data_IF_736782544529
#
_entry.id   IF_736782544529
#
_cell.length_a   1.000
_cell.length_b   1.000
_cell.length_c   1.000
_cell.angle_alpha   90.00
_cell.angle_beta   90.00
_cell.angle_gamma   90.00
#
_symmetry.space_group_name_H-M   'P 1'
#
loop_
_entity.id
_entity.type
_entity.pdbx_description
1 polymer ?
#
# COMPACT_ATOMS: atom_id res chain seq x y z
N UNK A 1 -44.39 -41.49 25.61
CA UNK A 1 -44.74 -40.09 24.97
C UNK A 1 -43.12 -39.59 24.40
N UNK A 2 -42.79 -39.40 23.14
CA UNK A 2 -41.81 -39.08 22.88
C UNK A 2 -41.93 -37.42 22.92
N UNK A 3 -41.77 -36.69 23.48
CA UNK A 3 -41.21 -35.33 23.19
C UNK A 3 -40.41 -35.17 22.07
N UNK A 4 -40.96 -34.62 20.59
CA UNK A 4 -40.66 -34.21 19.55
C UNK A 4 -39.79 -32.34 20.19
N UNK A 5 -38.89 -32.49 20.20
CA UNK A 5 -38.27 -30.98 20.32
C UNK A 5 -37.95 -30.45 18.81
N UNK A 6 -38.98 -29.83 18.50
CA UNK A 6 -38.21 -28.81 16.99
C UNK A 6 -38.42 -27.36 17.23
N UNK A 7 -36.95 -26.98 16.89
CA UNK A 7 -36.39 -25.85 17.21
C UNK A 7 -36.51 -25.34 16.05
N UNK A 8 -37.13 -24.68 15.96
CA UNK A 8 -36.96 -23.97 14.13
C UNK A 8 -36.60 -22.22 14.65
N UNK A 9 -34.90 -22.61 13.93
CA UNK A 9 -34.12 -21.06 13.99
C UNK A 9 -33.72 -21.00 12.76
N UNK A 10 -34.23 -19.11 12.84
CA UNK A 10 -34.29 -18.32 11.69
C UNK A 10 -33.00 -18.41 11.29
N UNK A 11 -32.62 -18.75 10.14
CA UNK A 11 -31.07 -18.47 9.80
C UNK A 11 -30.86 -17.48 8.73
N UNK A 12 -31.47 -16.52 8.38
CA UNK A 12 -31.81 -15.76 7.70
C UNK A 12 -30.68 -14.28 7.66
N UNK A 13 -30.80 -14.07 9.30
CA UNK A 13 -29.44 -13.02 8.92
C UNK A 13 -28.24 -13.56 8.92
N UNK A 14 -27.94 -15.18 8.85
CA UNK A 14 -26.65 -15.78 9.42
C UNK A 14 -26.35 -15.63 8.07
N UNK A 15 -27.17 -16.02 7.30
CA UNK A 15 -27.35 -16.21 5.83
C UNK A 15 -26.75 -15.19 5.10
N UNK A 16 -27.43 -13.83 5.51
CA UNK A 16 -27.49 -12.49 5.14
C UNK A 16 -25.38 -11.98 5.52
N UNK A 17 -25.43 -12.42 6.66
CA UNK A 17 -23.86 -11.98 7.39
C UNK A 17 -22.98 -13.01 6.95
N UNK A 18 -23.00 -13.67 6.39
CA UNK A 18 -22.22 -14.88 5.61
C UNK A 18 -21.73 -14.56 4.24
N UNK A 19 -23.06 -14.12 3.41
CA UNK A 19 -22.54 -13.50 2.24
C UNK A 19 -22.13 -12.12 2.66
N UNK A 20 -21.95 -10.95 3.62
CA UNK A 20 -21.53 -10.00 2.97
C UNK A 20 -20.18 -9.73 4.08
N UNK A 21 -19.79 -10.81 4.58
CA UNK A 21 -18.10 -11.42 4.84
C UNK A 21 -17.79 -12.11 3.89
N UNK A 22 -18.22 -12.77 2.72
CA UNK A 22 -17.62 -13.26 1.64
C UNK A 22 -17.95 -12.38 1.03
N UNK A 23 -18.47 -11.30 0.71
CA UNK A 23 -17.75 -9.74 0.06
C UNK A 23 -16.98 -8.85 0.31
N UNK A 24 -16.75 -9.15 1.44
CA UNK A 24 -15.53 -7.84 1.83
C UNK A 24 -14.55 -9.34 1.90
N UNK A 25 -14.46 -10.68 2.12
CA UNK A 25 -13.30 -11.30 1.56
C UNK A 25 -12.62 -10.90 0.36
N UNK A 26 -13.46 -10.44 -0.48
CA UNK A 26 -13.30 -10.59 -2.02
C UNK A 26 -12.40 -8.97 -2.13
N UNK A 27 -12.47 -8.02 -1.23
CA UNK A 27 -12.06 -6.48 -1.40
C UNK A 27 -10.23 -6.39 -0.67
N UNK A 28 -9.76 -5.73 -1.35
CA UNK A 28 -8.15 -5.52 -0.90
C UNK A 28 -7.84 -4.14 -1.39
N UNK A 29 -7.16 -3.76 -0.71
CA UNK A 29 -6.46 -2.89 -0.99
C UNK A 29 -4.54 -2.64 -1.67
N UNK A 30 -4.41 -2.56 -3.08
CA UNK A 30 -3.30 -2.67 -3.22
C UNK A 30 -2.86 -1.20 -3.53
N UNK A 31 -1.15 -1.02 -2.75
CA UNK A 31 -0.56 0.14 -2.89
C UNK A 31 0.68 0.07 -3.24
N UNK A 32 1.25 1.19 -3.70
CA UNK A 32 2.74 1.31 -4.58
C UNK A 32 2.63 1.39 -6.19
N UNK A 33 3.69 0.91 -7.01
CA UNK A 33 3.26 1.07 -8.14
C UNK A 33 2.88 0.23 -9.13
N UNK A 34 1.70 0.28 -8.84
CA UNK A 34 0.70 -1.04 -9.40
C UNK A 34 1.00 -0.60 -10.89
N UNK A 35 1.48 -0.29 -12.09
CA UNK A 35 1.61 -0.29 -13.36
C UNK A 35 3.11 -0.05 -13.69
N UNK A 36 3.63 -1.19 -14.38
CA UNK A 36 4.84 -1.81 -14.87
C UNK A 36 5.50 0.06 -15.65
N UNK A 37 5.70 0.69 -15.55
CA UNK A 37 5.97 2.13 -15.86
C UNK A 37 7.78 2.04 -15.50
N UNK A 38 7.97 2.54 -16.86
CA UNK A 38 9.50 2.30 -17.10
C UNK A 38 9.98 4.40 -16.70
N UNK A 39 11.20 4.24 -15.50
CA UNK A 39 11.81 5.60 -15.25
C UNK A 39 12.32 5.88 -16.62
N UNK A 40 12.08 7.30 -17.10
CA UNK A 40 12.38 8.18 -18.03
C UNK A 40 13.80 7.91 -18.91
N UNK A 41 14.86 8.24 -17.66
CA UNK A 41 16.02 7.92 -17.75
C UNK A 41 16.68 6.75 -17.94
N UNK A 42 16.44 5.88 -16.77
CA UNK A 42 17.21 4.99 -16.51
C UNK A 42 16.95 3.37 -17.00
N UNK A 43 15.88 3.41 -17.65
CA UNK A 43 15.26 2.28 -18.83
C UNK A 43 14.60 1.29 -17.56
N UNK A 44 14.67 1.23 -16.32
CA UNK A 44 14.03 0.79 -15.40
C UNK A 44 12.69 0.74 -14.77
N UNK A 45 12.05 -0.32 -14.21
CA UNK A 45 10.75 -0.56 -13.92
C UNK A 45 11.01 0.55 -12.82
N UNK A 46 10.04 1.88 -12.85
CA UNK A 46 10.13 2.50 -11.38
C UNK A 46 9.84 2.48 -10.20
N UNK A 47 8.91 0.81 -9.91
CA UNK A 47 8.98 0.04 -8.50
C UNK A 47 10.44 -0.46 -8.17
N UNK A 48 11.41 -0.84 -9.28
CA UNK A 48 12.88 -0.72 -9.34
C UNK A 48 13.49 -0.14 -8.58
N UNK A 49 13.32 1.34 -9.19
CA UNK A 49 13.91 2.37 -8.71
C UNK A 49 13.53 3.03 -7.07
N UNK A 50 12.56 2.91 -6.83
CA UNK A 50 11.68 2.84 -5.68
C UNK A 50 12.47 1.73 -4.59
N UNK A 51 12.53 0.91 -5.20
CA UNK A 51 13.02 -0.29 -3.79
C UNK A 51 14.55 0.30 -3.67
N UNK A 52 15.23 0.61 -4.70
CA UNK A 52 16.85 1.49 -4.66
C UNK A 52 16.66 1.86 -3.45
N UNK A 53 15.32 3.00 -3.52
CA UNK A 53 15.51 4.42 -2.30
C UNK A 53 15.61 4.05 -1.27
N UNK A 54 14.14 2.75 -1.17
CA UNK A 54 14.06 2.10 0.11
C UNK A 54 14.88 1.76 0.74
N UNK A 55 15.48 0.78 0.30
CA UNK A 55 16.62 -0.04 0.97
C UNK A 55 18.14 0.30 0.66
N UNK A 56 18.18 0.93 -0.11
CA UNK A 56 19.89 1.48 -0.38
C UNK A 56 20.41 0.34 -1.89
N UNK A 57 21.83 0.48 -2.32
CA UNK A 57 22.29 -0.33 -2.87
C UNK A 57 23.65 -0.28 -2.00
N UNK A 58 24.38 -1.22 -1.54
CA UNK A 58 25.63 -1.24 -1.36
C UNK A 58 26.73 -0.52 -2.50
N UNK A 59 27.57 0.32 -2.44
CA UNK A 59 28.97 0.39 -3.71
C UNK A 59 29.25 -1.40 -3.68
N UNK A 60 29.65 -0.96 -5.06
CA UNK A 60 30.22 -1.60 -5.97
C UNK A 60 31.66 -1.29 -6.79
N UNK A 61 32.67 -2.39 -7.51
CA UNK A 61 33.79 -1.09 -7.68
C UNK A 61 33.50 -0.24 -8.96
N UNK A 62 32.21 -0.13 -9.50
CA UNK A 62 32.01 0.53 -10.43
C UNK A 62 31.02 1.76 -10.38
N UNK A 63 30.14 1.91 -8.68
CA UNK A 63 29.08 2.61 -8.55
C UNK A 63 28.97 2.76 -6.87
N UNK A 64 28.64 3.91 -6.85
CA UNK A 64 28.81 4.94 -5.72
C UNK A 64 27.76 3.93 -4.59
N UNK A 65 27.78 3.71 -3.26
CA UNK A 65 26.61 3.46 -2.55
C UNK A 65 25.28 4.30 -3.08
N UNK A 66 23.97 3.74 -3.07
CA UNK A 66 23.30 4.08 -2.83
C UNK A 66 22.07 4.38 -1.42
N UNK A 67 22.80 5.50 -0.42
CA UNK A 67 21.85 5.31 0.81
C UNK A 67 20.66 4.89 1.26
N UNK A 68 20.27 4.18 1.98
CA UNK A 68 18.69 3.71 2.35
C UNK A 68 18.25 5.00 2.44
N UNK A 69 16.69 5.16 2.07
CA UNK A 69 15.68 6.22 2.14
C UNK A 69 14.46 5.64 2.65
N UNK A 70 14.28 5.01 4.22
CA UNK A 70 12.90 4.06 4.42
C UNK A 70 11.76 4.67 4.23
N UNK A 71 11.26 5.69 2.72
CA UNK A 71 9.87 6.47 3.33
C UNK A 71 8.72 5.91 3.12
N UNK A 72 9.09 4.35 2.28
CA UNK A 72 7.70 3.86 2.29
C UNK A 72 6.95 3.04 3.72
N UNK A 73 8.16 2.69 4.62
CA UNK A 73 8.11 1.70 5.51
C UNK A 73 7.49 3.11 6.70
N UNK A 74 8.05 4.34 6.40
CA UNK A 74 7.59 5.24 7.66
C UNK A 74 6.47 5.65 7.13
N UNK A 75 5.97 6.16 6.12
CA UNK A 75 4.53 6.35 5.48
C UNK A 75 3.92 5.64 6.19
N UNK A 76 3.87 3.70 5.99
CA UNK A 76 2.70 2.56 6.63
C UNK A 76 2.76 2.43 8.36
N UNK A 77 4.38 3.24 8.62
CA UNK A 77 4.28 3.06 10.34
C UNK A 77 3.40 4.10 10.72
N UNK A 78 3.29 6.01 9.93
CA UNK A 78 2.33 7.05 10.50
C UNK A 78 1.48 6.26 10.69
N UNK A 79 0.64 5.59 9.53
CA UNK A 79 -0.86 5.35 9.48
C UNK A 79 -1.27 4.03 10.14
N UNK A 80 -0.43 3.15 10.46
CA UNK A 80 -1.64 1.62 11.28
C UNK A 80 -1.65 1.56 12.28
N UNK A 81 -1.42 3.02 13.05
CA UNK A 81 -2.35 3.08 14.71
C UNK A 81 -3.51 3.34 13.79
N UNK A 82 -3.57 4.33 13.44
CA UNK A 82 -5.08 4.45 12.74
C UNK A 82 -5.95 3.60 11.83
N UNK A 83 -5.16 2.91 10.94
CA UNK A 83 -6.16 1.65 10.51
C UNK A 83 -6.78 0.78 11.62
N UNK A 84 -6.47 0.52 12.61
CA UNK A 84 -7.56 -0.09 13.54
C UNK A 84 -8.40 0.03 13.50
N UNK A 85 -8.36 1.76 13.97
CA UNK A 85 -9.84 2.19 13.83
C UNK A 85 -11.06 2.07 12.67
N UNK A 86 -10.34 2.06 11.40
CA UNK A 86 -10.73 2.11 10.42
C UNK A 86 -10.99 0.70 9.63
N UNK A 87 -10.34 -0.33 10.22
CA UNK A 87 -10.88 -2.00 9.85
C UNK A 87 -11.65 -2.36 11.00
N UNK A 88 -11.92 -1.63 12.06
CA UNK A 88 -12.99 -1.94 13.25
C UNK A 88 -14.65 -1.58 12.37
N UNK A 89 -14.49 -0.11 11.84
CA UNK A 89 -15.42 0.37 11.48
C UNK A 89 -15.93 -0.60 10.19
N UNK A 90 -14.93 -0.79 9.13
CA UNK A 90 -15.28 -1.91 8.31
C UNK A 90 -16.39 -3.14 8.44
N UNK A 91 -15.21 -3.61 9.47
CA UNK A 91 -15.97 -4.90 9.95
C UNK A 91 -17.74 -4.57 10.74
N UNK A 92 -17.61 -3.71 11.62
CA UNK A 92 -18.80 -3.49 11.91
C UNK A 92 -19.91 -2.88 10.73
N UNK A 93 -19.34 -2.04 10.24
CA UNK A 93 -20.73 -1.78 8.99
C UNK A 93 -20.84 -3.02 8.07
N UNK A 94 -19.50 -4.11 7.84
CA UNK A 94 -20.15 -4.89 7.25
C UNK A 94 -20.89 -5.95 7.94
N UNK A 95 -20.78 -6.17 9.24
CA UNK A 95 -22.05 -6.92 10.17
C UNK A 95 -23.59 -6.32 9.88
N UNK A 96 -23.77 -5.19 9.61
CA UNK A 96 -24.96 -4.29 9.65
C UNK A 96 -25.28 -4.35 8.13
N UNK A 97 -24.99 -4.66 7.38
CA UNK A 97 -24.86 -4.55 5.68
C UNK A 97 -24.69 -3.37 5.45
N UNK A 98 -24.36 -2.23 5.89
CA UNK A 98 -23.48 -1.28 5.39
C UNK A 98 -22.45 -1.26 3.81
N UNK A 99 -22.27 -0.60 3.15
CA UNK A 99 -21.57 -0.13 2.12
C UNK A 99 -20.40 0.12 2.52
N UNK A 100 -19.12 -0.62 2.08
CA UNK A 100 -17.96 0.00 3.06
C UNK A 100 -16.88 0.28 1.79
N UNK A 101 -17.22 0.40 1.00
CA UNK A 101 -16.22 0.53 -0.54
C UNK A 101 -16.01 2.21 -0.22
N UNK A 102 -17.17 2.64 0.38
CA UNK A 102 -16.46 4.28 0.38
C UNK A 102 -15.22 4.60 1.29
N UNK A 103 -15.44 3.76 2.42
CA UNK A 103 -14.54 3.93 3.48
C UNK A 103 -12.96 3.20 2.99
N UNK A 104 -13.55 1.83 2.60
CA UNK A 104 -11.88 1.62 2.03
C UNK A 104 -10.96 2.19 0.99
N UNK A 105 -12.04 3.28 -0.33
CA UNK A 105 -11.52 4.05 -0.87
C UNK A 105 -10.45 5.40 -0.24
N UNK A 106 -11.70 5.49 0.98
CA UNK A 106 -11.16 6.59 1.96
C UNK A 106 -9.50 6.44 2.87
N UNK A 107 -9.61 4.44 2.83
CA UNK A 107 -8.41 4.53 3.35
C UNK A 107 -6.95 4.04 2.46
N UNK A 108 -7.67 4.02 1.00
CA UNK A 108 -6.52 3.98 0.19
C UNK A 108 -5.83 5.41 0.07
N UNK A 109 -6.87 6.06 -0.28
CA UNK A 109 -6.18 7.64 -0.25
C UNK A 109 -5.41 8.37 0.93
N UNK A 110 -5.33 7.45 2.28
CA UNK A 110 -4.63 7.96 3.32
C UNK A 110 -3.18 7.43 3.45
N UNK A 111 -3.36 6.42 2.68
CA UNK A 111 -2.17 5.60 2.55
C UNK A 111 -1.19 6.58 1.09
N UNK A 112 -2.05 6.85 -0.35
CA UNK A 112 -1.19 7.57 -1.04
C UNK A 112 -0.97 8.89 -0.06
N UNK A 113 -1.42 8.98 0.37
CA UNK A 113 -1.19 10.82 0.90
C UNK A 113 -0.02 10.52 1.88
N UNK A 114 -0.18 9.73 2.83
CA UNK A 114 1.16 9.29 4.22
C UNK A 114 2.10 8.92 3.23
N UNK A 115 2.24 8.32 1.95
CA UNK A 115 3.58 8.11 0.98
C UNK A 115 3.93 9.71 0.52
N UNK A 116 3.16 10.73 0.03
CA UNK A 116 3.66 11.53 -0.55
C UNK A 116 4.31 12.24 0.47
N UNK A 117 3.73 12.85 1.95
CA UNK A 117 4.11 13.69 3.19
C UNK A 117 5.22 12.65 3.73
N UNK A 118 5.50 11.22 3.32
CA UNK A 118 6.96 11.01 3.56
C UNK A 118 8.11 11.27 2.88
N UNK A 119 7.64 11.48 1.61
CA UNK A 119 8.66 12.03 1.33
C UNK A 119 8.97 13.61 1.32
N UNK A 120 7.77 14.23 0.96
CA UNK A 120 7.97 15.82 1.50
C UNK A 120 8.69 16.07 2.39
N UNK A 121 8.96 15.15 3.75
CA UNK A 121 9.59 15.60 4.85
C UNK A 121 10.87 15.06 4.40
N UNK A 122 11.72 14.94 3.85
CA UNK A 122 12.92 14.96 3.28
C UNK A 122 13.94 14.86 4.56
N UNK A 123 13.26 13.75 5.84
CA UNK A 123 14.15 13.28 6.32
C UNK A 123 14.82 12.36 6.17
N UNK A 124 15.54 12.34 5.50
CA UNK A 124 16.56 10.92 5.59
C UNK A 124 17.78 11.18 5.06
N UNK A 125 18.99 10.16 4.32
CA UNK A 125 20.32 10.74 4.52
C UNK A 125 20.62 11.68 3.16
N UNK A 126 20.85 12.68 3.43
CA UNK A 126 21.52 13.89 1.94
C UNK A 126 22.00 13.25 0.78
N UNK A 127 21.72 14.07 -0.13
CA UNK A 127 22.52 13.51 -1.34
C UNK A 127 23.65 13.88 -1.38
N UNK A 128 24.44 13.24 -2.32
CA UNK A 128 26.27 13.76 -2.27
C UNK A 128 25.95 14.92 -3.23
N UNK A 129 26.82 15.61 -2.65
CA UNK A 129 27.41 16.75 -3.59
C UNK A 129 27.33 16.78 -4.42
N UNK A 130 28.22 15.58 -5.46
CA UNK A 130 28.39 15.27 -7.06
C UNK A 130 26.41 15.00 -7.34
N UNK A 131 25.57 14.20 -6.74
CA UNK A 131 24.40 14.21 -6.85
C UNK A 131 23.44 15.37 -6.79
N UNK A 132 23.61 16.32 -6.08
CA UNK A 132 23.01 17.94 -6.20
C UNK A 132 23.49 18.78 -7.24
N UNK A 133 24.53 18.91 -7.46
CA UNK A 133 25.51 19.00 -8.69
C UNK A 133 24.98 18.83 -10.19
N UNK A 134 24.40 17.33 -10.48
CA UNK A 134 23.79 16.80 -11.57
C UNK A 134 22.37 17.32 -11.79
N UNK A 135 21.92 17.62 -10.51
CA UNK A 135 20.11 17.26 -10.54
C UNK A 135 19.87 18.88 -9.97
N UNK A 136 20.76 20.28 -9.67
CA UNK A 136 20.47 20.97 -9.66
C UNK A 136 19.73 21.36 -8.45
N UNK A 137 19.10 20.89 -7.17
CA UNK A 137 18.85 20.96 -6.16
C UNK A 137 19.05 19.87 -5.84
N UNK A 138 18.69 19.75 -3.92
CA UNK A 138 18.88 19.17 -2.94
C UNK A 138 17.85 18.34 -2.76
N UNK A 139 16.89 18.22 -3.23
CA UNK A 139 15.72 17.34 -2.59
C UNK A 139 16.13 15.96 -3.31
N UNK A 140 15.43 15.00 -1.88
CA UNK A 140 15.80 13.26 -2.57
C UNK A 140 14.51 12.81 -2.47
N UNK A 141 14.64 11.70 -3.56
CA UNK A 141 13.83 10.91 -4.28
C UNK A 141 13.17 11.72 -4.68
N UNK A 142 13.31 13.17 -5.39
CA UNK A 142 12.47 13.73 -6.67
C UNK A 142 13.46 14.22 -7.43
N UNK A 143 13.41 13.94 -8.47
CA UNK A 143 14.01 13.97 -9.84
C UNK A 143 12.82 14.80 -11.12
N UNK A 144 12.36 13.73 -12.05
CA UNK A 144 11.45 14.12 -12.97
C UNK A 144 9.86 14.01 -11.91
N UNK A 145 9.80 13.56 -10.98
CA UNK A 145 8.42 13.34 -9.95
C UNK A 145 8.05 12.22 -10.46
N UNK A 146 8.30 11.46 -11.52
CA UNK A 146 7.54 10.42 -11.75
C UNK A 146 7.64 9.01 -10.78
N UNK A 147 8.55 9.13 -9.91
CA UNK A 147 8.43 8.17 -8.62
C UNK A 147 7.36 8.44 -7.87
N UNK A 148 7.31 10.01 -7.14
CA UNK A 148 5.93 10.19 -6.27
C UNK A 148 4.68 9.95 -7.35
N UNK A 149 4.45 10.62 -8.52
CA UNK A 149 3.72 10.60 -9.43
C UNK A 149 2.68 9.34 -9.97
N UNK A 150 3.63 8.59 -10.11
CA UNK A 150 3.15 7.31 -10.39
C UNK A 150 2.96 6.17 -9.08
N UNK A 151 2.78 6.53 -8.19
CA UNK A 151 2.52 5.80 -6.51
C UNK A 151 1.06 6.00 -7.18
N UNK A 152 0.43 4.56 -6.73
CA UNK A 152 -0.84 4.14 -6.51
C UNK A 152 -1.92 3.80 -5.68
N UNK A 153 -2.28 3.96 -4.82
CA UNK A 153 -3.09 3.17 -4.06
C UNK A 153 -5.07 3.00 -5.00
N UNK A 154 -5.40 1.58 -4.42
CA UNK A 154 -6.51 1.20 -5.09
C UNK A 154 -7.13 -0.12 -4.40
N UNK A 155 -8.50 0.20 -4.29
CA UNK A 155 -9.62 -1.08 -3.51
C UNK A 155 -9.85 -1.75 -4.97
N UNK A 156 -9.68 -3.35 -4.75
CA UNK A 156 -10.00 -4.27 -5.85
C UNK A 156 -10.99 -4.82 -5.27
N UNK A 157 -11.68 -5.38 -6.16
CA UNK A 157 -12.81 -6.38 -5.87
C UNK A 157 -12.81 -7.93 -6.47
N UNK A 158 -11.81 -8.38 -6.30
CA UNK A 158 -11.40 -10.08 -6.65
C UNK A 158 -10.78 -10.29 -5.56
N UNK A 159 -10.83 -11.53 -5.53
CA UNK A 159 -10.14 -12.13 -4.00
C UNK A 159 -8.59 -12.10 -4.48
N UNK A 160 -7.41 -12.23 -3.41
CA UNK A 160 -6.73 -11.99 -3.06
C UNK A 160 -5.63 -13.97 -4.01
N UNK A 161 -6.32 -14.98 -4.42
CA UNK A 161 -6.08 -15.76 -5.20
C UNK A 161 -5.34 -15.83 -6.09
N UNK A 162 -4.74 -15.24 -6.46
CA UNK A 162 -3.24 -15.62 -7.43
C UNK A 162 -2.56 -14.54 -7.93
N UNK A 163 -2.32 -13.50 -6.26
CA UNK A 163 -1.23 -12.62 -6.43
C UNK A 163 0.18 -13.53 -6.17
N UNK A 164 1.10 -13.91 -7.30
CA UNK A 164 1.88 -14.33 -7.10
C UNK A 164 2.87 -13.00 -6.58
N UNK A 165 2.95 -13.19 -5.30
CA UNK A 165 3.85 -11.97 -4.82
C UNK A 165 5.66 -12.74 -4.85
N UNK A 166 5.97 -12.32 -5.74
CA UNK A 166 7.48 -12.26 -6.14
C UNK A 166 8.36 -12.39 -5.17
N UNK A 167 9.11 -12.86 -4.12
CA UNK A 167 10.00 -11.94 -2.99
C UNK A 167 10.54 -11.55 -3.98
N UNK A 168 10.96 -10.57 -3.50
CA UNK A 168 12.07 -9.77 -3.82
C UNK A 168 13.61 -10.49 -3.62
N UNK A 169 14.17 -10.78 -5.00
CA UNK A 169 15.71 -11.31 -4.78
C UNK A 169 16.26 -9.73 -4.66
N UNK A 170 17.14 -10.59 -3.45
CA UNK A 170 17.81 -9.60 -2.72
C UNK A 170 19.48 -9.37 -3.65
#
# INVERSE_FOLDING_TARGET
MEFEFKLDIDTTKLKALQRDIKVLNKRHIRYGWLKNKMHPNAQVPIAQVANWQEFGIPATEDNAAIPARPYFRQAVNKVRYGYYNDIKYIFIATLEGRDVDSHLNFLAENLRTAYGNSIASQNYKPLAPYTVKLKGHKYQMFDSGVMINSFESKVYRQGIGNIKVTPWEV
#
